data_IF_586029390646
#
_entry.id   IF_586029390646
#
_cell.length_a   1.000
_cell.length_b   1.000
_cell.length_c   1.000
_cell.angle_alpha   90.00
_cell.angle_beta   90.00
_cell.angle_gamma   90.00
#
_symmetry.space_group_name_H-M   'P 1'
#
loop_
_entity.id
_entity.type
_entity.pdbx_description
1 polymer ?
#
# COMPACT_ATOMS: atom_id res chain seq x y z
N UNK A 1 63.00 -27.78 14.22
CA UNK A 1 61.95 -28.58 14.63
C UNK A 1 61.00 -27.26 15.71
N UNK A 2 60.01 -26.45 15.48
CA UNK A 2 59.23 -25.13 15.83
C UNK A 2 58.04 -25.73 16.78
N UNK A 3 57.40 -25.59 17.59
CA UNK A 3 56.23 -25.78 18.34
C UNK A 3 54.72 -25.78 17.38
N UNK A 4 53.96 -26.74 18.23
CA UNK A 4 52.82 -26.39 17.10
C UNK A 4 51.95 -25.74 18.31
N UNK A 5 51.16 -24.38 17.99
CA UNK A 5 49.66 -23.40 18.14
C UNK A 5 48.69 -24.28 17.39
N UNK A 6 47.98 -24.41 18.47
CA UNK A 6 46.46 -24.90 17.66
C UNK A 6 45.10 -23.31 17.65
N UNK A 7 45.25 -23.40 16.40
CA UNK A 7 44.19 -21.97 15.93
C UNK A 7 42.88 -22.48 16.76
N UNK A 8 42.54 -20.89 17.40
CA UNK A 8 41.13 -20.34 18.10
C UNK A 8 40.04 -20.53 16.90
N UNK A 9 39.03 -20.99 17.29
CA UNK A 9 37.79 -21.11 17.36
C UNK A 9 37.11 -19.73 17.27
N UNK A 10 37.22 -19.14 15.72
CA UNK A 10 36.77 -17.89 16.03
C UNK A 10 35.24 -17.74 16.06
N UNK A 11 34.72 -16.76 16.69
CA UNK A 11 33.51 -16.03 16.83
C UNK A 11 32.59 -16.35 15.67
N UNK A 12 31.46 -16.71 15.48
CA UNK A 12 29.96 -16.52 14.56
C UNK A 12 30.10 -15.54 14.55
N UNK A 13 29.75 -14.69 13.31
CA UNK A 13 29.14 -13.20 13.37
C UNK A 13 27.63 -13.57 13.03
N UNK A 14 26.81 -12.61 13.87
CA UNK A 14 25.21 -13.08 13.92
C UNK A 14 24.51 -12.96 12.61
N UNK A 15 24.31 -13.64 12.13
CA UNK A 15 23.78 -13.89 10.48
C UNK A 15 22.32 -12.94 10.62
N UNK A 16 22.34 -12.08 9.49
CA UNK A 16 20.87 -11.14 9.73
C UNK A 16 19.84 -11.63 10.00
N UNK A 17 18.71 -10.98 10.38
CA UNK A 17 17.56 -11.74 10.42
C UNK A 17 16.55 -11.96 9.78
N UNK A 18 17.05 -11.83 8.32
CA UNK A 18 16.71 -12.04 7.34
C UNK A 18 17.12 -13.56 6.73
N UNK A 19 18.35 -14.01 7.16
CA UNK A 19 18.65 -15.34 6.85
C UNK A 19 17.90 -16.29 7.58
N UNK A 20 17.24 -15.69 9.26
CA UNK A 20 16.06 -17.01 9.95
C UNK A 20 15.20 -17.40 8.91
N UNK A 21 14.14 -16.22 8.48
CA UNK A 21 12.81 -16.58 7.84
C UNK A 21 13.71 -17.47 6.31
N UNK A 22 14.80 -17.27 5.46
CA UNK A 22 15.41 -17.70 4.52
C UNK A 22 15.52 -18.89 5.02
N UNK A 23 16.10 -19.49 5.90
CA UNK A 23 16.76 -20.93 6.72
C UNK A 23 15.21 -21.61 6.92
N UNK A 24 13.83 -20.91 7.39
CA UNK A 24 12.56 -21.74 7.37
C UNK A 24 12.32 -22.25 6.33
N UNK A 25 12.25 -21.04 4.87
CA UNK A 25 12.12 -21.00 4.02
C UNK A 25 12.63 -22.51 2.87
N UNK A 26 14.40 -21.75 3.47
CA UNK A 26 14.83 -22.99 3.12
C UNK A 26 14.96 -24.48 3.44
N UNK A 27 14.73 -25.10 4.59
CA UNK A 27 14.09 -26.45 4.96
C UNK A 27 12.95 -26.92 4.31
N UNK A 28 11.63 -25.32 3.88
CA UNK A 28 10.54 -26.14 3.39
C UNK A 28 10.78 -26.25 1.63
N UNK A 29 11.87 -25.78 0.83
CA UNK A 29 12.23 -26.21 -0.52
C UNK A 29 12.69 -27.39 -0.70
N UNK A 30 13.19 -28.48 0.28
CA UNK A 30 13.63 -29.98 0.02
C UNK A 30 12.17 -31.12 -0.13
N UNK A 31 10.96 -30.55 -0.08
CA UNK A 31 10.19 -31.76 0.05
C UNK A 31 8.99 -31.03 -1.07
N UNK A 32 9.12 -29.64 -2.13
CA UNK A 32 8.49 -29.75 -3.41
C UNK A 32 9.29 -29.52 -4.44
N UNK A 33 9.47 -30.50 -5.54
CA UNK A 33 10.17 -30.89 -6.67
C UNK A 33 8.52 -31.21 -7.28
N UNK A 34 8.09 -30.01 -7.73
CA UNK A 34 6.74 -30.65 -9.16
C UNK A 34 5.76 -29.04 -9.20
N UNK A 35 6.69 -27.80 -9.75
CA UNK A 35 5.82 -27.16 -10.55
C UNK A 35 6.98 -26.12 -11.22
N UNK A 36 7.22 -26.39 -12.05
CA UNK A 36 8.22 -25.11 -12.71
C UNK A 36 7.46 -23.70 -13.64
N UNK A 37 7.98 -23.05 -12.45
CA UNK A 37 7.72 -21.40 -13.04
C UNK A 37 8.74 -20.76 -13.05
N UNK A 38 9.46 -21.06 -14.61
CA UNK A 38 10.50 -20.56 -15.36
C UNK A 38 10.61 -19.18 -15.03
N UNK A 39 9.47 -18.61 -14.96
CA UNK A 39 9.40 -16.94 -14.98
C UNK A 39 10.33 -16.08 -14.27
N UNK A 40 10.10 -16.85 -12.85
CA UNK A 40 10.38 -16.30 -11.75
C UNK A 40 11.86 -16.64 -11.29
N UNK A 41 12.54 -17.63 -12.15
CA UNK A 41 13.84 -17.76 -11.84
C UNK A 41 14.89 -17.19 -12.98
N UNK A 42 14.18 -16.88 -13.60
CA UNK A 42 15.48 -15.48 -14.85
C UNK A 42 15.19 -14.19 -14.35
N UNK A 43 14.45 -14.13 -13.39
CA UNK A 43 14.46 -12.64 -13.07
C UNK A 43 15.55 -12.11 -11.41
N UNK A 44 16.51 -13.59 -11.34
CA UNK A 44 17.72 -12.97 -10.84
C UNK A 44 18.60 -13.10 -11.35
N UNK A 45 19.81 -12.39 -11.45
CA UNK A 45 21.23 -12.58 -11.10
C UNK A 45 21.50 -10.94 -10.84
N UNK A 46 22.42 -10.93 -9.96
CA UNK A 46 23.23 -9.95 -9.28
C UNK A 46 22.36 -8.05 -9.22
N UNK A 47 22.33 -7.84 -8.43
CA UNK A 47 22.89 -6.41 -7.66
C UNK A 47 23.23 -6.53 -6.09
N UNK A 48 24.57 -6.29 -5.95
CA UNK A 48 25.07 -6.23 -4.70
C UNK A 48 25.32 -4.47 -5.17
N UNK A 49 25.59 -3.47 -3.81
CA UNK A 49 25.97 -2.23 -3.99
C UNK A 49 24.57 -1.06 -4.36
N UNK A 50 23.99 -0.40 -3.35
CA UNK A 50 23.59 0.94 -3.44
C UNK A 50 23.00 1.40 -2.28
N UNK A 51 23.61 1.91 -1.39
CA UNK A 51 23.84 3.47 -1.07
C UNK A 51 22.88 3.62 -0.16
N UNK A 52 23.38 4.53 1.39
CA UNK A 52 22.22 4.46 2.17
C UNK A 52 22.64 6.33 2.84
N UNK A 53 21.58 6.67 1.99
CA UNK A 53 21.22 8.23 2.32
C UNK A 53 20.01 8.40 1.83
N UNK A 54 19.54 9.37 3.38
CA UNK A 54 18.43 10.13 3.09
C UNK A 54 16.42 9.71 3.66
N UNK A 55 16.43 9.31 5.37
CA UNK A 55 15.05 9.85 5.01
C UNK A 55 15.10 10.59 6.32
N UNK A 56 14.53 12.21 6.07
CA UNK A 56 14.61 13.17 7.29
C UNK A 56 13.07 12.71 7.38
N UNK A 57 12.72 13.04 8.86
CA UNK A 57 11.54 13.04 9.40
C UNK A 57 11.45 14.15 10.12
N UNK A 58 10.35 15.09 10.10
CA UNK A 58 9.79 15.94 10.35
C UNK A 58 9.77 16.03 12.01
N UNK A 59 10.41 16.53 12.84
CA UNK A 59 10.08 16.71 14.48
C UNK A 59 8.58 18.31 13.97
N UNK A 60 7.61 17.47 14.52
CA UNK A 60 6.81 18.42 15.30
C UNK A 60 5.85 17.68 16.65
N UNK A 61 5.87 18.05 17.31
CA UNK A 61 4.70 18.03 18.71
C UNK A 61 5.87 18.68 19.99
N UNK A 62 5.79 19.51 20.47
CA UNK A 62 6.32 20.06 22.27
C UNK A 62 4.74 20.42 22.62
N UNK A 63 5.15 19.89 23.70
CA UNK A 63 4.01 20.78 24.96
C UNK A 63 2.45 19.33 25.02
N UNK A 64 2.23 18.93 25.98
CA UNK A 64 2.07 19.50 27.42
C UNK A 64 2.33 18.41 28.37
N UNK A 65 3.42 18.94 29.15
CA UNK A 65 3.51 17.79 30.40
C UNK A 65 2.41 18.39 31.63
N UNK A 66 1.19 17.96 31.69
CA UNK A 66 0.49 18.54 32.64
C UNK A 66 -0.93 17.78 32.80
N UNK A 67 -0.98 16.12 32.38
CA UNK A 67 -1.97 15.62 32.43
C UNK A 67 -1.87 14.04 32.97
N UNK A 68 -0.42 13.81 33.41
CA UNK A 68 0.18 12.65 33.88
C UNK A 68 -0.88 12.25 35.33
N UNK A 69 -0.92 13.26 36.41
CA UNK A 69 -1.37 12.65 37.64
C UNK A 69 -3.24 12.55 37.94
N UNK A 70 -4.12 13.20 36.78
CA UNK A 70 -5.39 12.50 36.95
C UNK A 70 -5.15 11.61 36.55
N UNK A 71 -4.92 10.95 35.04
CA UNK A 71 -5.21 9.63 34.69
C UNK A 71 -4.65 8.43 35.58
N UNK A 72 -4.04 8.31 36.18
CA UNK A 72 -3.94 7.72 36.93
C UNK A 72 -4.66 6.79 38.03
N UNK A 73 -6.03 7.59 38.11
CA UNK A 73 -7.01 6.97 39.04
C UNK A 73 -8.14 6.05 38.46
N UNK A 74 -8.52 6.56 37.50
CA UNK A 74 -9.28 5.91 36.87
C UNK A 74 -8.86 4.32 35.98
N UNK A 75 -8.04 4.15 35.81
CA UNK A 75 -6.81 2.45 35.81
C UNK A 75 -7.60 2.27 37.21
N UNK A 76 -6.65 2.59 38.21
CA UNK A 76 -6.77 2.24 39.68
C UNK A 76 -8.15 1.32 40.19
N UNK A 77 -9.19 2.44 39.83
CA UNK A 77 -10.58 2.03 40.43
C UNK A 77 -11.18 0.62 39.21
N UNK A 78 -10.52 0.30 37.61
CA UNK A 78 -11.12 -0.64 37.18
C UNK A 78 -10.53 -1.35 37.82
N UNK A 79 -9.07 -1.74 38.49
CA UNK A 79 -8.56 -3.02 38.87
C UNK A 79 -8.67 -2.80 40.37
N UNK A 80 -9.35 -1.90 41.00
CA UNK A 80 -9.98 -2.83 42.20
C UNK A 80 -11.13 -3.71 41.97
N UNK A 81 -11.95 -3.51 41.36
CA UNK A 81 -13.22 -4.12 41.05
C UNK A 81 -12.65 -5.92 40.07
N UNK A 82 -11.55 -6.12 39.97
CA UNK A 82 -10.44 -7.35 39.77
C UNK A 82 -9.97 -7.66 41.33
N UNK A 83 -9.94 -6.93 41.85
CA UNK A 83 -9.39 -7.90 43.04
C UNK A 83 -10.65 -8.11 44.67
N UNK A 84 -12.06 -7.73 43.99
CA UNK A 84 -13.03 -7.89 44.69
C UNK A 84 -14.54 -9.09 44.36
N UNK A 85 -14.16 -9.44 43.09
CA UNK A 85 -14.60 -10.45 42.31
C UNK A 85 -13.79 -11.63 41.62
N UNK A 86 -13.28 -12.59 42.84
CA UNK A 86 -12.68 -13.90 42.24
C UNK A 86 -13.18 -14.52 41.31
N UNK A 87 -14.43 -14.32 40.89
CA UNK A 87 -14.87 -15.42 39.57
C UNK A 87 -15.78 -14.10 38.42
N UNK A 88 -14.75 -13.43 37.86
CA UNK A 88 -14.93 -12.75 36.52
C UNK A 88 -14.91 -13.92 35.34
N UNK A 89 -16.07 -13.88 34.89
CA UNK A 89 -16.34 -14.56 33.63
C UNK A 89 -15.51 -13.55 32.45
N UNK A 90 -15.08 -14.28 31.39
CA UNK A 90 -14.35 -13.46 30.16
C UNK A 90 -14.92 -12.35 29.96
N UNK A 91 -16.24 -12.23 29.61
CA UNK A 91 -17.13 -11.31 29.16
C UNK A 91 -17.04 -10.20 30.33
N UNK A 92 -17.12 -9.88 31.43
CA UNK A 92 -16.75 -9.23 32.64
C UNK A 92 -16.08 -8.98 32.57
N UNK A 93 -14.39 -9.50 32.64
CA UNK A 93 -12.90 -9.36 32.15
C UNK A 93 -12.95 -8.34 30.93
N UNK A 94 -14.05 -8.37 29.62
CA UNK A 94 -14.10 -7.90 28.80
C UNK A 94 -14.13 -6.18 28.74
N UNK A 95 -15.52 -6.45 29.37
CA UNK A 95 -15.88 -4.62 29.75
C UNK A 95 -14.99 -4.27 30.86
N UNK A 96 -13.97 -4.70 31.61
CA UNK A 96 -13.18 -3.96 32.21
C UNK A 96 -12.20 -3.84 31.86
N UNK A 97 -11.46 -4.51 30.63
CA UNK A 97 -10.31 -4.50 29.77
C UNK A 97 -10.41 -2.92 28.80
N UNK A 98 -11.74 -2.93 28.54
CA UNK A 98 -11.98 -2.08 26.98
C UNK A 98 -11.99 -0.68 27.82
N UNK A 99 -12.11 -0.13 29.36
CA UNK A 99 -12.02 0.97 30.03
C UNK A 99 -10.54 1.06 30.43
N UNK A 100 -9.76 -0.11 30.88
CA UNK A 100 -8.16 -0.01 31.39
C UNK A 100 -7.74 0.69 30.13
N UNK A 101 -6.45 1.54 30.36
CA UNK A 101 -5.20 2.18 29.49
C UNK A 101 -4.23 1.56 29.46
N UNK A 102 -3.67 1.19 30.75
CA UNK A 102 -2.44 0.91 30.94
C UNK A 102 -2.41 -0.82 30.61
N UNK A 103 -0.88 -0.48 29.21
CA UNK A 103 -0.78 -2.45 29.01
C UNK A 103 0.10 -3.64 30.15
N UNK A 104 0.63 -2.82 31.40
CA UNK A 104 0.83 -3.01 32.30
C UNK A 104 0.34 -4.05 32.87
N UNK A 105 -0.94 -3.21 33.66
CA UNK A 105 -2.16 -3.53 34.32
C UNK A 105 -2.65 -4.87 33.59
N UNK A 106 -2.85 -4.45 32.65
CA UNK A 106 -4.00 -5.26 32.08
C UNK A 106 -3.25 -6.47 31.54
N UNK A 107 -1.82 -6.84 31.36
CA UNK A 107 -1.06 -8.18 31.33
C UNK A 107 -0.84 -8.47 32.70
N UNK A 108 -0.96 -8.16 34.04
CA UNK A 108 -0.94 -8.76 34.86
C UNK A 108 -2.09 -9.06 35.81
N UNK A 109 -3.41 -8.59 35.14
CA UNK A 109 -4.77 -8.98 35.62
C UNK A 109 -5.03 -10.30 34.92
N UNK A 110 -4.60 -10.22 33.52
CA UNK A 110 -4.90 -11.67 32.83
C UNK A 110 -4.05 -12.51 32.88
N UNK A 111 -2.82 -12.34 33.67
CA UNK A 111 -1.59 -13.48 34.23
C UNK A 111 -2.30 -14.33 35.23
N UNK A 112 -3.08 -13.45 36.29
CA UNK A 112 -4.03 -13.62 37.25
C UNK A 112 -5.00 -14.34 37.19
N UNK A 113 -5.79 -13.81 36.39
CA UNK A 113 -6.97 -14.66 36.06
C UNK A 113 -6.69 -16.23 34.66
N UNK A 114 -5.30 -15.95 34.48
CA UNK A 114 -5.36 -17.24 33.53
C UNK A 114 -4.24 -18.01 33.91
N UNK A 115 -4.31 -18.13 35.53
CA UNK A 115 -3.90 -19.12 36.76
C UNK A 115 -5.15 -20.21 36.81
N UNK A 116 -6.37 -19.66 36.81
CA UNK A 116 -6.87 -20.27 37.17
C UNK A 116 -7.87 -21.70 35.78
N UNK A 117 -7.96 -22.53 36.49
CA UNK A 117 -8.26 -24.15 36.17
C UNK A 117 -9.31 -23.70 35.13
N UNK A 118 -10.45 -23.26 35.75
CA UNK A 118 -11.75 -22.95 35.05
C UNK A 118 -11.87 -22.13 34.22
N UNK A 119 -10.70 -20.93 34.24
CA UNK A 119 -10.96 -20.05 32.81
C UNK A 119 -10.92 -20.45 31.74
N UNK A 120 -11.66 -20.00 30.82
CA UNK A 120 -11.39 -20.24 29.15
C UNK A 120 -11.47 -18.86 28.89
N UNK A 121 -10.74 -18.20 28.13
CA UNK A 121 -10.66 -16.86 27.54
C UNK A 121 -11.19 -16.79 25.87
N UNK A 122 -12.32 -15.85 25.82
CA UNK A 122 -12.89 -16.00 24.37
C UNK A 122 -12.01 -15.55 23.82
N UNK A 123 -12.14 -15.59 21.89
CA UNK A 123 -11.66 -14.39 20.95
C UNK A 123 -11.79 -13.10 21.09
N UNK A 124 -12.43 -13.04 21.49
CA UNK A 124 -13.01 -11.29 21.43
C UNK A 124 -12.07 -10.65 22.75
N UNK A 125 -11.59 -11.72 23.73
CA UNK A 125 -10.59 -11.16 25.00
C UNK A 125 -9.42 -11.14 24.42
N UNK A 126 -8.44 -11.77 23.71
CA UNK A 126 -7.30 -11.66 22.78
C UNK A 126 -7.50 -11.07 21.85
N UNK A 127 -8.58 -10.63 21.13
CA UNK A 127 -8.60 -9.94 20.60
C UNK A 127 -8.05 -8.16 20.54
N UNK A 128 -8.82 -8.36 22.02
CA UNK A 128 -8.44 -6.71 22.80
C UNK A 128 -7.54 -6.93 23.38
N UNK A 129 -6.76 -7.46 23.50
CA UNK A 129 -5.49 -7.97 24.35
C UNK A 129 -4.33 -7.20 23.45
N UNK A 130 -4.39 -8.16 22.16
CA UNK A 130 -3.62 -8.32 21.32
C UNK A 130 -3.55 -6.72 20.80
N UNK A 131 -4.81 -6.06 20.39
CA UNK A 131 -4.70 -4.66 19.67
C UNK A 131 -4.05 -3.74 21.03
N UNK A 132 -4.58 -3.98 22.01
CA UNK A 132 -4.03 -3.07 23.11
C UNK A 132 -2.38 -3.17 23.39
N UNK A 133 -1.57 -4.50 23.50
CA UNK A 133 -0.25 -4.46 23.45
C UNK A 133 0.14 -4.19 22.30
N UNK A 134 -0.27 -4.25 20.91
CA UNK A 134 0.42 -3.94 19.56
C UNK A 134 0.33 -2.36 19.66
N UNK A 135 -0.85 -1.63 19.68
CA UNK A 135 0.02 -0.67 19.70
C UNK A 135 0.90 0.69 21.26
N UNK A 136 0.56 -0.46 22.01
CA UNK A 136 1.92 -0.27 22.73
C UNK A 136 3.42 -0.89 22.18
N UNK A 137 3.34 -1.13 21.17
CA UNK A 137 4.49 -1.97 20.49
C UNK A 137 5.28 -2.90 21.84
N UNK A 138 4.50 -3.85 22.54
CA UNK A 138 4.81 -5.07 23.32
C UNK A 138 4.92 -6.30 22.66
N UNK A 139 5.52 -6.54 21.42
CA UNK A 139 5.74 -7.93 20.49
C UNK A 139 5.60 -8.99 21.51
N UNK A 140 6.66 -9.17 22.53
CA UNK A 140 7.27 -10.35 23.19
C UNK A 140 5.69 -10.92 23.91
N UNK A 141 5.09 -10.02 24.28
CA UNK A 141 3.74 -10.69 25.12
C UNK A 141 2.32 -10.67 24.05
N UNK A 142 2.32 -10.57 23.06
CA UNK A 142 2.02 -10.84 22.05
C UNK A 142 2.09 -12.06 21.71
N UNK A 143 3.41 -12.88 21.41
CA UNK A 143 3.98 -14.18 21.00
C UNK A 143 3.29 -15.10 22.37
N UNK A 144 3.70 -14.86 23.50
CA UNK A 144 3.56 -15.58 24.78
C UNK A 144 1.92 -15.86 24.99
N UNK A 145 1.21 -14.51 24.75
CA UNK A 145 -0.19 -14.73 24.33
C UNK A 145 -0.83 -15.78 23.33
N UNK A 146 -0.51 -16.23 22.37
CA UNK A 146 -0.49 -17.13 21.32
C UNK A 146 0.15 -18.57 21.70
N UNK A 147 1.55 -18.64 22.10
CA UNK A 147 1.30 -19.97 22.63
C UNK A 147 0.46 -20.18 23.91
N UNK A 148 -0.03 -19.18 24.70
CA UNK A 148 -0.80 -19.69 25.67
C UNK A 148 -2.22 -20.21 24.85
N UNK A 149 -2.84 -19.48 23.99
CA UNK A 149 -3.70 -19.54 23.51
C UNK A 149 -4.24 -20.84 22.86
N UNK A 150 -2.80 -21.60 22.07
CA UNK A 150 -2.46 -22.90 21.58
C UNK A 150 -2.34 -23.94 22.49
N UNK A 151 -1.86 -23.36 23.59
CA UNK A 151 -2.07 -24.99 24.91
C UNK A 151 -3.36 -24.40 25.26
N UNK A 152 -3.87 -23.67 25.65
CA UNK A 152 -5.59 -23.53 25.91
C UNK A 152 -6.84 -24.36 24.97
N UNK A 153 -6.09 -24.94 23.48
CA UNK A 153 -6.93 -24.91 22.40
C UNK A 153 -8.32 -24.04 21.91
N UNK A 154 -7.72 -22.89 22.27
CA UNK A 154 -8.92 -21.58 21.77
C UNK A 154 -9.06 -22.02 20.22
N UNK A 155 -10.75 -21.90 19.85
CA UNK A 155 -10.48 -21.80 18.32
C UNK A 155 -10.61 -19.99 18.11
N UNK A 156 -9.96 -19.83 17.52
CA UNK A 156 -8.92 -18.38 16.94
C UNK A 156 -9.67 -18.44 15.17
N UNK A 157 -10.40 -17.59 15.25
CA UNK A 157 -10.49 -17.38 13.83
C UNK A 157 -9.43 -16.59 12.67
N UNK A 158 -9.87 -17.04 11.53
CA UNK A 158 -9.20 -16.16 10.18
C UNK A 158 -8.82 -14.94 10.36
N UNK A 159 -10.26 -14.02 11.17
CA UNK A 159 -10.00 -12.82 11.15
C UNK A 159 -9.02 -12.24 12.03
N UNK A 160 -9.51 -13.22 13.27
CA UNK A 160 -8.08 -12.87 14.91
C UNK A 160 -6.91 -12.78 13.83
N UNK A 161 -6.24 -13.86 13.31
CA UNK A 161 -5.45 -13.88 12.66
C UNK A 161 -4.66 -12.65 11.72
N UNK A 162 -6.27 -12.43 10.52
CA UNK A 162 -5.73 -10.70 9.56
C UNK A 162 -5.50 -9.86 10.53
N UNK A 163 -6.54 -9.69 11.81
CA UNK A 163 -5.66 -8.67 12.44
C UNK A 163 -4.60 -8.44 12.83
N UNK A 164 -4.18 -9.38 13.87
CA UNK A 164 -2.44 -9.42 13.97
C UNK A 164 -1.51 -9.61 12.98
N UNK A 165 -2.20 -10.15 12.01
CA UNK A 165 -1.13 -9.95 10.40
C UNK A 165 -1.01 -8.63 10.34
N UNK A 166 -2.32 -7.24 10.50
CA UNK A 166 -2.34 -6.48 9.92
C UNK A 166 -1.71 -5.55 10.76
N UNK A 167 -1.86 -5.59 12.30
CA UNK A 167 -0.40 -5.28 13.46
C UNK A 167 0.28 -5.34 13.30
N UNK A 168 0.98 -5.89 13.14
CA UNK A 168 2.74 -6.81 12.80
C UNK A 168 3.27 -5.82 11.54
N UNK A 169 2.21 -5.74 10.29
CA UNK A 169 2.90 -5.19 9.32
C UNK A 169 2.46 -3.71 9.33
N UNK A 170 1.35 -3.03 9.68
CA UNK A 170 1.23 -1.33 9.73
C UNK A 170 2.15 -0.68 11.24
N UNK A 171 2.16 -1.32 11.96
CA UNK A 171 2.16 -0.37 13.29
C UNK A 171 3.50 -1.39 13.60
N UNK A 172 3.69 -2.41 13.64
CA UNK A 172 5.29 -2.91 14.36
C UNK A 172 6.25 -2.71 13.18
N UNK A 173 5.89 -2.82 12.29
CA UNK A 173 6.96 -2.53 10.77
C UNK A 173 7.64 -4.32 10.82
N UNK A 174 7.04 -5.20 11.16
CA UNK A 174 7.89 -6.91 10.90
C UNK A 174 7.22 -7.28 10.30
N UNK A 175 7.56 -7.51 8.93
CA UNK A 175 7.11 -8.27 7.70
C UNK A 175 7.46 -9.55 8.46
N UNK A 176 8.32 -9.90 8.85
CA UNK A 176 8.69 -11.77 9.15
C UNK A 176 8.30 -11.91 9.82
N UNK A 177 7.79 -11.41 11.25
CA UNK A 177 6.66 -11.93 12.14
C UNK A 177 5.15 -11.99 11.44
N UNK A 178 4.90 -11.14 10.53
CA UNK A 178 3.21 -11.39 9.68
C UNK A 178 3.45 -12.59 8.88
N UNK A 179 4.26 -13.05 7.84
CA UNK A 179 4.45 -14.13 7.55
C UNK A 179 5.05 -15.42 8.33
N UNK A 180 5.52 -15.18 9.21
CA UNK A 180 5.45 -16.44 10.47
C UNK A 180 4.21 -16.78 11.05
N UNK A 181 3.62 -15.31 11.38
CA UNK A 181 1.62 -16.20 11.88
C UNK A 181 0.98 -16.30 10.89
N UNK A 182 0.48 -16.00 9.31
CA UNK A 182 0.27 -16.85 8.75
C UNK A 182 0.62 -18.13 8.31
N UNK A 183 2.18 -18.31 8.27
CA UNK A 183 2.58 -19.85 7.94
C UNK A 183 2.52 -20.87 9.91
N UNK A 184 1.66 -20.28 10.69
CA UNK A 184 1.74 -20.53 11.99
C UNK A 184 0.10 -21.40 12.19
N UNK A 185 -0.82 -20.30 11.24
CA UNK A 185 -2.02 -20.34 11.35
C UNK A 185 -2.69 -22.35 11.87
N UNK A 186 -2.06 -23.15 10.52
CA UNK A 186 -2.51 -24.37 10.79
C UNK A 186 -2.20 -25.07 11.85
N UNK A 187 -1.20 -24.79 13.08
CA UNK A 187 -0.82 -25.28 14.43
C UNK A 187 -1.86 -24.81 15.10
N UNK A 188 -3.12 -23.80 14.97
CA UNK A 188 -4.02 -23.43 15.44
C UNK A 188 -5.28 -24.18 15.11
N UNK A 189 -5.04 -25.18 14.04
CA UNK A 189 -6.32 -25.34 13.38
C UNK A 189 -6.82 -24.42 12.61
N UNK A 190 -6.35 -23.45 12.22
CA UNK A 190 -7.26 -22.49 11.68
C UNK A 190 -6.30 -22.19 10.12
N UNK A 191 -6.95 -22.10 8.82
CA UNK A 191 -6.54 -22.19 7.85
C UNK A 191 -6.96 -20.68 6.99
N UNK A 192 -5.37 -20.02 6.43
CA UNK A 192 -5.73 -18.83 6.42
C UNK A 192 -6.70 -18.46 4.89
N UNK A 193 -6.88 -17.43 5.08
CA UNK A 193 -8.57 -16.70 3.64
C UNK A 193 -7.32 -16.07 2.67
N UNK A 194 -7.48 -15.90 1.36
CA UNK A 194 -7.28 -15.91 0.30
C UNK A 194 -6.80 -14.06 0.55
N UNK A 195 -7.75 -13.71 1.51
CA UNK A 195 -7.52 -11.96 1.78
C UNK A 195 -6.49 -11.50 3.22
N UNK A 196 -6.26 -13.18 3.97
CA UNK A 196 -5.06 -12.89 5.26
C UNK A 196 -3.75 -13.04 4.20
N UNK A 197 -3.76 -14.03 2.90
CA UNK A 197 -2.65 -14.09 2.02
C UNK A 197 -2.48 -13.22 1.31
N UNK A 198 -3.31 -12.22 0.68
CA UNK A 198 -3.16 -10.93 0.20
C UNK A 198 -2.62 -9.90 0.60
N UNK A 199 -2.73 -9.88 1.94
CA UNK A 199 -2.77 -8.72 3.14
C UNK A 199 -1.11 -8.78 3.30
N UNK A 200 -0.97 -9.76 3.23
CA UNK A 200 1.05 -10.23 3.56
C UNK A 200 1.34 -10.11 1.86
N UNK A 201 1.21 -10.38 1.17
CA UNK A 201 1.59 -10.33 -0.18
C UNK A 201 1.68 -8.77 -0.03
N UNK A 202 0.61 -7.95 -0.60
CA UNK A 202 0.59 -6.33 -0.37
C UNK A 202 2.27 -5.59 0.91
N UNK A 203 2.00 -6.14 2.24
CA UNK A 203 2.42 -5.51 2.64
C UNK A 203 3.84 -5.72 2.30
N UNK A 204 4.43 -7.15 2.06
CA UNK A 204 5.69 -7.18 1.20
C UNK A 204 6.42 -6.22 0.05
N UNK A 205 5.14 -6.18 -0.87
CA UNK A 205 5.67 -5.53 -1.80
C UNK A 205 5.62 -4.05 -1.68
N UNK A 206 4.83 -3.66 -0.72
CA UNK A 206 5.02 -2.41 0.13
C UNK A 206 6.17 -1.95 0.45
N UNK A 207 6.54 -2.92 1.92
CA UNK A 207 8.03 -2.95 2.37
C UNK A 207 9.16 -3.04 1.23
N UNK A 208 8.96 -3.50 -0.41
CA UNK A 208 10.36 -3.68 -0.71
C UNK A 208 10.75 -5.44 -1.02
N UNK A 209 10.20 -6.03 -0.23
CA UNK A 209 10.72 -7.32 0.43
C UNK A 209 11.12 -8.41 -0.70
N UNK A 210 11.22 -8.52 -1.56
CA UNK A 210 11.08 -8.76 -2.99
C UNK A 210 11.65 -10.27 -3.29
N UNK A 211 12.85 -10.54 -2.34
CA UNK A 211 13.57 -12.04 -2.33
C UNK A 211 12.35 -12.86 -1.89
N UNK A 212 11.25 -12.51 -0.71
CA UNK A 212 10.86 -13.73 0.14
C UNK A 212 9.33 -13.63 -0.60
N UNK A 213 8.68 -12.43 -1.15
CA UNK A 213 7.76 -13.09 -2.17
C UNK A 213 7.74 -14.38 -3.06
N UNK A 214 8.70 -14.67 -3.43
CA UNK A 214 8.33 -15.92 -3.98
C UNK A 214 8.58 -16.93 -3.01
N UNK A 215 8.98 -16.87 -1.84
CA UNK A 215 9.12 -18.18 -0.95
C UNK A 215 7.87 -18.43 -0.32
N UNK A 216 6.68 -17.08 -0.49
CA UNK A 216 5.57 -17.26 0.29
C UNK A 216 4.46 -17.32 -0.92
N UNK A 217 4.91 -16.90 -2.00
CA UNK A 217 3.72 -17.10 -3.08
C UNK A 217 3.48 -18.94 -3.15
N UNK A 218 5.06 -19.37 -2.84
CA UNK A 218 5.09 -20.92 -3.06
C UNK A 218 4.14 -21.94 -2.03
N UNK A 219 4.14 -21.19 -0.78
CA UNK A 219 3.45 -21.66 0.47
C UNK A 219 2.31 -21.46 0.12
N UNK A 220 1.02 -21.05 -1.05
CA UNK A 220 -0.27 -21.15 -1.10
C UNK A 220 -1.11 -22.45 -1.40
N UNK A 221 -0.26 -22.93 -1.96
CA UNK A 221 -0.98 -24.67 -1.92
C UNK A 221 -1.23 -25.40 -0.78
N UNK A 222 0.16 -25.13 -0.05
CA UNK A 222 0.60 -25.93 1.03
C UNK A 222 -0.84 -25.40 2.67
N UNK A 223 -1.21 -24.27 1.91
CA UNK A 223 -2.15 -23.29 2.78
C UNK A 223 -3.61 -23.53 2.28
N UNK A 224 -3.87 -24.33 1.24
CA UNK A 224 -4.98 -25.10 0.85
C UNK A 224 -5.91 -23.19 0.04
N UNK A 225 -4.58 -22.26 -0.23
CA UNK A 225 -5.51 -21.26 -0.78
C UNK A 225 -5.17 -21.06 -2.50
N UNK A 226 -6.39 -21.09 -2.91
CA UNK A 226 -6.35 -20.65 -4.06
C UNK A 226 -6.03 -19.45 -4.62
N UNK A 227 -5.01 -18.90 -5.55
CA UNK A 227 -4.69 -17.95 -6.15
C UNK A 227 -5.98 -16.91 -6.70
N UNK A 228 -5.64 -15.83 -6.65
CA UNK A 228 -7.00 -15.02 -7.20
C UNK A 228 -6.18 -13.81 -8.40
N UNK A 229 -7.08 -12.88 -9.20
CA UNK A 229 -6.63 -12.08 -9.75
C UNK A 229 -6.06 -10.86 -9.19
N UNK A 230 -6.26 -10.67 -7.76
CA UNK A 230 -6.25 -9.35 -6.82
C UNK A 230 -4.35 -10.35 -6.37
N UNK A 231 -4.10 -11.62 -6.04
CA UNK A 231 -3.11 -12.06 -5.96
C UNK A 231 -1.87 -11.30 -7.04
N UNK A 232 -2.32 -11.69 -8.08
CA UNK A 232 -1.49 -11.39 -9.32
C UNK A 232 -1.13 -10.35 -9.70
N UNK A 233 -2.40 -9.35 -9.43
CA UNK A 233 -2.32 -7.75 -9.32
C UNK A 233 -1.09 -7.33 -8.55
N UNK A 234 -1.18 -7.88 -7.50
CA UNK A 234 -0.28 -7.44 -6.57
C UNK A 234 1.24 -7.96 -6.35
N UNK A 235 1.52 -8.78 -7.48
CA UNK A 235 2.70 -9.16 -7.67
C UNK A 235 2.64 -8.53 -9.27
N UNK A 236 1.94 -7.96 -9.96
CA UNK A 236 2.36 -7.26 -10.83
C UNK A 236 2.75 -6.08 -10.63
N UNK A 237 2.28 -5.53 -9.38
CA UNK A 237 2.36 -3.84 -8.98
C UNK A 237 3.72 -3.95 -8.43
N UNK A 238 3.79 -5.08 -7.61
CA UNK A 238 5.43 -5.48 -7.07
C UNK A 238 6.71 -5.90 -8.03
N UNK A 239 6.46 -5.86 -9.71
CA UNK A 239 7.47 -6.45 -10.13
C UNK A 239 7.68 -4.68 -11.11
N UNK A 240 6.45 -3.90 -11.08
CA UNK A 240 6.81 -3.07 -12.27
C UNK A 240 7.10 -2.31 -11.25
N UNK A 241 7.40 -1.73 -9.59
CA UNK A 241 7.90 -1.01 -8.47
C UNK A 241 9.57 -1.35 -8.24
N UNK A 242 9.84 -2.71 -9.17
CA UNK A 242 11.30 -3.35 -9.41
C UNK A 242 12.05 -2.94 -10.41
N UNK A 243 11.43 -2.13 -11.59
CA UNK A 243 11.32 -2.14 -13.07
C UNK A 243 11.91 -3.45 -13.31
N UNK A 244 11.24 -4.52 -13.08
CA UNK A 244 11.55 -6.05 -13.43
C UNK A 244 10.40 -6.11 -14.64
N UNK A 245 10.00 -5.39 -15.75
CA UNK A 245 8.72 -5.49 -16.79
C UNK A 245 8.52 -6.54 -17.77
N UNK A 246 9.85 -7.13 -17.92
CA UNK A 246 9.36 -8.15 -18.93
C UNK A 246 9.13 -9.69 -17.65
N UNK A 247 9.19 -9.47 -16.46
CA UNK A 247 8.80 -10.45 -15.30
C UNK A 247 7.14 -10.84 -15.28
N UNK A 248 6.77 -8.94 -15.60
CA UNK A 248 5.10 -8.33 -15.29
C UNK A 248 4.31 -8.85 -16.45
N UNK A 249 5.06 -8.89 -17.88
CA UNK A 249 4.41 -9.13 -19.12
C UNK A 249 4.53 -10.83 -18.91
N UNK A 250 5.46 -11.53 -18.40
CA UNK A 250 5.68 -13.36 -18.17
C UNK A 250 4.40 -13.47 -17.25
N UNK A 251 4.09 -13.24 -15.88
CA UNK A 251 3.19 -13.04 -15.23
C UNK A 251 1.76 -13.00 -15.58
N UNK A 252 1.76 -11.73 -16.55
CA UNK A 252 0.42 -11.08 -17.23
C UNK A 252 -0.03 -12.58 -17.86
N UNK A 253 0.78 -13.12 -18.74
CA UNK A 253 0.93 -14.12 -19.91
C UNK A 253 0.63 -15.35 -19.12
N UNK A 254 0.97 -15.79 -18.02
CA UNK A 254 0.87 -16.68 -16.87
C UNK A 254 -0.62 -16.97 -15.99
N UNK A 255 -1.07 -15.52 -15.96
CA UNK A 255 -2.43 -15.78 -15.04
C UNK A 255 -3.60 -16.74 -15.65
N UNK A 256 -3.91 -16.32 -17.13
CA UNK A 256 -5.27 -17.53 -18.10
C UNK A 256 -4.38 -19.10 -17.29
N UNK A 257 -3.00 -19.29 -17.23
CA UNK A 257 -2.93 -21.02 -17.11
C UNK A 257 -3.00 -21.58 -15.61
N UNK A 258 -3.53 -20.36 -14.37
CA UNK A 258 -3.50 -20.65 -13.59
C UNK A 258 -5.01 -20.24 -12.77
N UNK A 259 -5.64 -20.63 -14.12
CA UNK A 259 -7.47 -20.39 -13.79
C UNK A 259 -7.74 -19.08 -13.49
N UNK A 260 -7.13 -18.30 -13.91
CA UNK A 260 -7.67 -16.81 -13.02
C UNK A 260 -7.68 -16.06 -14.41
N UNK A 261 -8.63 -14.92 -14.49
CA UNK A 261 -8.37 -13.72 -15.60
C UNK A 261 -7.43 -12.36 -15.26
N UNK A 262 -6.99 -12.06 -16.21
CA UNK A 262 -6.18 -10.59 -16.00
C UNK A 262 -7.46 -9.78 -15.88
N UNK A 263 -7.49 -8.82 -14.98
CA UNK A 263 -8.76 -7.82 -15.23
C UNK A 263 -8.26 -6.25 -15.54
N UNK A 264 -9.25 -5.30 -15.77
CA UNK A 264 -8.57 -3.79 -16.26
C UNK A 264 -7.40 -3.26 -15.05
N UNK A 265 -7.80 -3.32 -13.97
CA UNK A 265 -6.45 -2.95 -12.47
C UNK A 265 -5.21 -3.81 -13.02
N UNK A 266 -5.26 -5.24 -13.96
CA UNK A 266 -3.90 -6.00 -14.06
C UNK A 266 -3.45 -5.07 -15.03
N UNK A 267 -4.17 -4.57 -16.30
CA UNK A 267 -3.80 -4.16 -17.51
C UNK A 267 -2.75 -2.52 -17.18
N UNK A 268 -4.35 -2.20 -16.65
CA UNK A 268 -3.62 -0.74 -16.07
C UNK A 268 -2.55 -0.09 -15.42
N UNK A 269 -2.05 -1.51 -14.48
CA UNK A 269 -1.01 -1.27 -13.60
C UNK A 269 0.25 -1.44 -14.36
N UNK A 270 0.29 -2.26 -15.49
CA UNK A 270 1.46 -2.32 -16.07
C UNK A 270 1.40 -1.07 -17.20
N UNK A 271 0.35 -0.59 -17.81
CA UNK A 271 0.52 0.95 -18.23
C UNK A 271 0.71 1.77 -17.51
N UNK A 272 0.76 2.04 -16.73
CA UNK A 272 1.26 3.31 -15.61
C UNK A 272 2.44 3.17 -15.46
N UNK A 273 2.93 1.92 -15.18
CA UNK A 273 4.34 2.12 -15.18
C UNK A 273 5.01 2.03 -16.67
N UNK A 274 4.29 1.93 -18.09
CA UNK A 274 4.64 2.42 -19.09
C UNK A 274 5.04 4.39 -19.31
N UNK A 275 3.90 4.25 -18.76
CA UNK A 275 3.58 6.00 -19.22
C UNK A 275 4.55 6.79 -18.45
N UNK A 276 4.67 5.95 -17.08
CA UNK A 276 5.87 6.73 -16.26
C UNK A 276 7.36 7.04 -16.80
N UNK A 277 7.68 5.97 -17.65
CA UNK A 277 9.02 5.66 -18.27
C UNK A 277 9.25 6.00 -19.81
N UNK A 278 7.88 7.05 -20.01
CA UNK A 278 8.29 7.50 -21.44
C UNK A 278 7.77 6.25 -22.62
N UNK A 279 7.31 5.50 -22.30
CA UNK A 279 7.13 3.86 -23.37
C UNK A 279 5.29 4.50 -23.27
N UNK A 280 4.66 5.46 -23.46
CA UNK A 280 3.24 5.48 -24.09
C UNK A 280 2.82 4.45 -25.01
N UNK A 281 3.49 4.41 -26.09
CA UNK A 281 3.48 3.85 -27.46
C UNK A 281 2.94 2.09 -27.21
N UNK A 282 4.32 1.55 -26.19
CA UNK A 282 4.42 0.21 -25.75
C UNK A 282 2.41 0.23 -24.61
N UNK A 283 2.38 1.31 -24.09
CA UNK A 283 1.12 1.52 -22.73
C UNK A 283 -0.23 1.42 -23.94
N UNK A 284 -0.06 1.93 -25.27
CA UNK A 284 -1.09 2.19 -26.44
C UNK A 284 -1.43 0.48 -26.72
N UNK A 285 0.08 -0.01 -27.01
CA UNK A 285 -0.25 -1.09 -27.89
C UNK A 285 -0.49 -2.65 -26.76
N UNK A 286 -0.54 -2.10 -25.70
CA UNK A 286 -0.75 -2.99 -24.20
C UNK A 286 -2.37 -2.98 -24.13
N UNK A 287 -2.89 -1.63 -24.64
CA UNK A 287 -4.50 -1.05 -24.57
C UNK A 287 -5.20 -1.75 -25.40
N UNK A 288 -5.12 -2.16 -26.68
CA UNK A 288 -4.95 -3.48 -28.25
C UNK A 288 -5.37 -4.53 -27.61
N UNK A 289 -4.58 -4.79 -26.86
CA UNK A 289 -4.24 -6.37 -26.39
C UNK A 289 -5.14 -6.71 -25.50
N UNK A 290 -5.21 -5.90 -24.68
CA UNK A 290 -6.30 -6.05 -23.72
C UNK A 290 -7.96 -6.02 -23.94
N UNK A 291 -8.27 -5.19 -24.81
CA UNK A 291 -9.62 -5.10 -25.73
C UNK A 291 -9.59 -6.57 -26.63
N UNK A 292 -8.39 -6.82 -27.27
CA UNK A 292 -8.42 -8.46 -27.99
C UNK A 292 -8.41 -9.73 -27.39
N UNK A 293 -8.10 -9.03 -25.67
CA UNK A 293 -8.24 -10.51 -24.56
C UNK A 293 -9.61 -10.45 -23.61
N UNK A 294 -10.73 -9.75 -25.05
CA UNK A 294 -12.14 -9.41 -23.81
C UNK A 294 -12.26 -8.60 -22.75
N UNK A 295 -11.26 -8.16 -22.34
CA UNK A 295 -10.58 -6.95 -21.09
C UNK A 295 -11.51 -5.38 -21.58
N UNK A 296 -12.37 -4.60 -21.33
CA UNK A 296 -12.63 -3.55 -22.14
C UNK A 296 -12.12 -1.85 -20.80
N UNK A 297 -11.16 -1.54 -21.32
CA UNK A 297 -10.52 -0.06 -20.59
C UNK A 297 -11.74 0.46 -20.05
N UNK A 298 -11.88 1.21 -18.76
CA UNK A 298 -12.09 1.46 -17.88
C UNK A 298 -11.85 2.79 -17.41
N UNK A 299 -12.59 4.15 -16.78
CA UNK A 299 -12.13 5.34 -16.72
C UNK A 299 -10.59 5.30 -16.41
N UNK A 300 -10.03 4.52 -15.20
CA UNK A 300 -8.72 4.32 -14.52
C UNK A 300 -7.80 4.16 -15.87
N UNK A 301 -7.82 3.31 -17.43
CA UNK A 301 -7.52 3.02 -18.30
C UNK A 301 -7.10 4.21 -19.18
N UNK A 302 -8.47 5.04 -19.16
CA UNK A 302 -8.26 6.03 -20.26
C UNK A 302 -7.34 7.35 -19.57
N UNK A 303 -8.08 7.22 -17.74
CA UNK A 303 -6.65 8.40 -17.39
C UNK A 303 -5.53 8.11 -17.64
N UNK A 304 -4.88 6.90 -17.12
CA UNK A 304 -3.64 6.91 -17.42
C UNK A 304 -3.29 7.19 -18.40
N UNK A 305 -3.67 6.58 -19.94
CA UNK A 305 -3.45 6.84 -21.13
C UNK A 305 -3.06 7.93 -21.68
N UNK A 306 -4.43 9.09 -21.35
CA UNK A 306 -4.39 10.36 -21.69
C UNK A 306 -3.26 11.06 -20.77
N UNK A 307 -3.09 11.01 -19.34
CA UNK A 307 -1.73 11.54 -18.69
C UNK A 307 -0.80 11.41 -19.47
N UNK A 308 -0.50 10.05 -19.57
CA UNK A 308 1.06 9.70 -20.36
C UNK A 308 1.28 10.58 -21.78
N UNK A 309 0.27 10.32 -22.57
CA UNK A 309 0.21 11.34 -23.68
C UNK A 309 0.51 12.49 -23.68
N UNK A 310 -0.48 13.56 -22.83
CA UNK A 310 -0.38 14.45 -22.44
C UNK A 310 1.48 14.99 -22.08
N UNK A 311 1.85 14.06 -20.94
CA UNK A 311 3.35 13.95 -20.59
C UNK A 311 4.59 13.87 -21.71
N UNK A 312 4.28 13.09 -22.72
CA UNK A 312 4.97 12.97 -23.78
C UNK A 312 4.82 14.26 -25.27
N UNK A 313 4.06 15.18 -24.63
CA UNK A 313 3.36 16.26 -25.92
C UNK A 313 2.18 16.08 -26.78
N UNK A 314 2.32 14.82 -26.62
CA UNK A 314 1.11 14.05 -27.44
C UNK A 314 -0.70 14.38 -27.22
N UNK A 315 -0.56 15.68 -27.04
CA UNK A 315 -2.38 16.39 -26.43
C UNK A 315 -3.19 15.94 -27.29
N UNK A 316 -2.88 16.03 -28.54
CA UNK A 316 -4.11 15.95 -29.52
C UNK A 316 -4.20 14.66 -29.58
N UNK A 317 -3.55 13.58 -29.65
CA UNK A 317 -3.96 11.99 -29.43
C UNK A 317 -4.94 11.98 -27.74
N UNK A 318 -4.23 12.79 -27.02
CA UNK A 318 -5.26 12.69 -25.50
C UNK A 318 -6.22 13.33 -25.46
N UNK A 319 -6.90 14.06 -26.65
CA UNK A 319 -7.82 14.97 -27.05
C UNK A 319 -9.03 13.51 -27.42
N UNK A 320 -8.42 12.84 -28.85
CA UNK A 320 -9.08 11.62 -28.96
C UNK A 320 -9.60 11.26 -28.49
N UNK A 321 -8.70 10.53 -27.74
CA UNK A 321 -9.08 9.60 -26.20
C UNK A 321 -10.22 10.00 -25.13
N UNK A 322 -9.85 11.23 -25.51
CA UNK A 322 -10.68 12.13 -24.10
C UNK A 322 -12.13 11.39 -25.22
N UNK A 323 -12.64 11.44 -26.22
CA UNK A 323 -13.35 11.66 -27.23
C UNK A 323 -14.38 10.50 -27.34
N UNK A 324 -12.90 9.31 -27.42
CA UNK A 324 -13.09 7.65 -27.41
C UNK A 324 -13.55 6.83 -25.94
N UNK A 325 -12.81 7.85 -24.71
CA UNK A 325 -13.61 7.39 -23.49
C UNK A 325 -15.31 8.17 -23.37
N UNK A 326 -15.82 9.26 -23.70
CA UNK A 326 -17.32 9.28 -23.29
C UNK A 326 -17.56 8.21 -24.68
N UNK A 327 -17.04 8.21 -25.77
CA UNK A 327 -18.21 7.01 -27.16
C UNK A 327 -18.22 5.48 -25.79
N UNK A 328 -17.45 5.20 -25.43
CA UNK A 328 -17.58 3.87 -24.96
C UNK A 328 -18.12 3.90 -23.23
N UNK A 329 -18.96 4.82 -23.08
CA UNK A 329 -19.39 5.17 -21.98
C UNK A 329 -18.81 5.08 -20.40
N UNK A 330 -17.30 5.57 -20.70
CA UNK A 330 -16.72 6.40 -19.58
C UNK A 330 -16.59 7.33 -19.75
N UNK A 331 -16.92 7.83 -17.81
CA UNK A 331 -17.35 9.23 -18.04
C UNK A 331 -15.55 9.91 -17.61
N UNK A 332 -15.35 10.91 -18.15
CA UNK A 332 -14.05 11.86 -18.18
C UNK A 332 -14.29 12.30 -16.56
N UNK A 333 -13.51 12.28 -15.62
CA UNK A 333 -13.59 12.78 -13.79
C UNK A 333 -12.84 14.43 -14.30
N UNK A 334 -12.73 15.07 -13.14
CA UNK A 334 -11.76 16.22 -12.82
C UNK A 334 -9.98 15.45 -13.73
N UNK A 335 -9.80 14.70 -13.03
CA UNK A 335 -7.91 14.10 -13.45
C UNK A 335 -7.82 14.28 -14.71
N UNK A 336 -9.02 13.76 -15.66
CA UNK A 336 -8.82 13.66 -17.05
C UNK A 336 -8.26 14.79 -17.44
N UNK A 337 -9.45 16.11 -17.25
CA UNK A 337 -9.49 17.31 -17.43
C UNK A 337 -8.33 18.09 -17.31
N UNK A 338 -8.04 17.65 -16.01
CA UNK A 338 -6.56 18.60 -15.38
C UNK A 338 -5.61 18.02 -16.05
N UNK A 339 -5.02 17.17 -16.45
CA UNK A 339 -4.43 16.27 -17.21
C UNK A 339 -4.00 16.70 -19.24
N UNK A 340 -5.10 16.87 -19.59
CA UNK A 340 -5.17 17.67 -20.96
C UNK A 340 -4.65 18.91 -20.75
N UNK A 341 -5.37 19.86 -19.61
CA UNK A 341 -5.10 21.14 -19.64
C UNK A 341 -3.81 21.44 -19.59
N UNK A 342 -2.97 20.94 -18.67
CA UNK A 342 -1.99 20.69 -18.04
C UNK A 342 -0.90 20.13 -19.14
N UNK A 343 -1.38 19.27 -20.45
CA UNK A 343 -0.61 19.15 -21.68
C UNK A 343 -0.44 20.09 -22.29
N UNK A 344 -1.41 20.55 -22.53
CA UNK A 344 -1.50 22.15 -22.96
C UNK A 344 -0.99 23.42 -22.95
N UNK A 345 -0.84 23.26 -21.59
CA UNK A 345 0.02 24.77 -21.35
C UNK A 345 1.57 23.85 -21.13
N UNK A 346 2.13 23.15 -20.91
CA UNK A 346 3.14 22.21 -20.92
C UNK A 346 3.69 22.64 -22.49
N UNK A 347 2.85 22.11 -23.75
CA UNK A 347 3.37 22.29 -24.90
C UNK A 347 3.04 23.90 -25.19
N UNK A 348 2.95 24.51 -24.57
CA UNK A 348 2.58 26.23 -24.98
C UNK A 348 1.61 26.45 -25.74
N UNK A 349 0.32 25.53 -26.03
CA UNK A 349 -0.32 25.61 -26.66
C UNK A 349 -1.63 26.93 -25.65
N UNK A 350 -0.93 27.70 -25.32
CA UNK A 350 -2.02 28.85 -24.30
C UNK A 350 -3.72 29.49 -25.17
N UNK A 351 -3.65 29.57 -25.76
CA UNK A 351 -5.33 29.35 -26.79
C UNK A 351 -6.11 27.96 -26.38
N UNK A 352 -5.33 27.22 -27.38
CA UNK A 352 -6.28 25.97 -27.23
C UNK A 352 -6.73 25.45 -25.57
N UNK A 353 -5.59 25.92 -24.75
CA UNK A 353 -5.92 25.68 -22.96
C UNK A 353 -6.88 26.46 -23.16
N UNK A 354 -6.96 27.63 -23.21
CA UNK A 354 -8.04 28.72 -22.71
C UNK A 354 -9.34 28.09 -23.19
N UNK A 355 -9.48 28.09 -24.56
CA UNK A 355 -11.01 27.06 -25.06
C UNK A 355 -11.14 25.78 -24.41
N UNK A 356 -10.13 25.00 -24.55
CA UNK A 356 -10.38 23.89 -23.43
C UNK A 356 -10.90 24.10 -21.83
N UNK A 357 -9.84 24.81 -21.17
CA UNK A 357 -11.23 25.35 -20.08
C UNK A 357 -12.50 26.05 -19.84
N UNK A 358 -12.50 26.23 -21.49
CA UNK A 358 -14.09 26.76 -21.69
C UNK A 358 -15.21 25.20 -21.56
N UNK A 359 -14.45 24.42 -22.10
CA UNK A 359 -15.36 22.98 -22.40
C UNK A 359 -14.99 22.49 -21.00
N UNK A 360 -14.21 22.19 -20.07
CA UNK A 360 -13.94 21.77 -18.89
C UNK A 360 -15.07 22.35 -17.86
N UNK A 361 -15.32 23.74 -18.26
CA UNK A 361 -16.34 24.32 -17.11
C UNK A 361 -17.90 23.97 -17.41
N UNK A 362 -17.76 24.09 -19.17
CA UNK A 362 -19.04 23.45 -19.48
C UNK A 362 -19.58 21.89 -19.03
N UNK A 363 -18.65 21.24 -18.93
CA UNK A 363 -18.91 19.75 -18.33
C UNK A 363 -19.23 19.61 -16.75
N UNK A 364 -19.31 21.19 -15.74
CA UNK A 364 -19.24 21.37 -14.73
C UNK A 364 -17.51 20.70 -14.12
N UNK A 365 -17.07 20.93 -14.37
CA UNK A 365 -15.57 20.51 -13.80
C UNK A 365 -14.86 22.25 -13.13
N UNK A 366 -14.78 22.02 -12.27
CA UNK A 366 -14.31 23.60 -11.83
C UNK A 366 -12.43 23.92 -12.80
N UNK A 367 -11.81 24.92 -13.07
CA UNK A 367 -10.61 25.01 -12.92
C UNK A 367 -9.73 25.16 -11.96
N UNK A 368 -8.76 24.85 -11.43
CA UNK A 368 -7.99 24.98 -10.58
C UNK A 368 -7.45 26.32 -10.46
N UNK A 369 -7.42 27.46 -9.50
CA UNK A 369 -6.27 28.92 -9.33
C UNK A 369 -5.35 28.61 -10.24
N UNK A 370 -4.22 27.57 -10.11
CA UNK A 370 -3.15 27.62 -10.61
C UNK A 370 -3.04 27.38 -12.20
N UNK A 371 -4.06 26.60 -12.69
CA UNK A 371 -4.99 26.57 -13.91
C UNK A 371 -4.95 27.89 -14.82
N UNK A 372 -5.65 28.69 -13.82
CA UNK A 372 -5.86 30.24 -14.33
C UNK A 372 -4.92 31.02 -14.63
N UNK A 373 -3.78 30.90 -13.44
CA UNK A 373 -2.60 31.40 -13.43
C UNK A 373 -1.92 31.11 -14.48
N UNK A 374 -1.61 29.92 -14.94
CA UNK A 374 -0.81 29.23 -15.82
C UNK A 374 -0.98 29.95 -17.29
N UNK A 375 -2.86 30.10 -17.86
CA UNK A 375 -2.90 30.40 -18.67
C UNK A 375 -2.33 32.00 -19.55
N UNK A 376 -3.28 32.64 -17.79
CA UNK A 376 -2.71 34.00 -17.89
C UNK A 376 -1.51 34.80 -17.85
N UNK A 377 -0.67 33.70 -17.07
CA UNK A 377 0.95 34.23 -17.19
C UNK A 377 1.21 33.76 -18.75
N UNK A 378 0.97 32.55 -19.57
CA UNK A 378 1.32 32.46 -20.95
C UNK A 378 0.77 32.98 -21.94
N UNK A 379 -0.08 33.11 -21.81
CA UNK A 379 -0.91 34.42 -22.76
C UNK A 379 -0.66 35.98 -22.53
N UNK A 380 0.39 36.23 -21.56
CA UNK A 380 0.34 37.57 -21.79
C UNK A 380 2.04 37.54 -21.94
N UNK A 381 2.84 36.28 -21.69
CA UNK A 381 3.96 36.40 -22.58
C UNK A 381 4.17 36.13 -24.25
N UNK A 382 2.97 35.67 -24.57
CA UNK A 382 3.04 35.79 -26.28
C UNK A 382 2.20 37.10 -26.72
N UNK A 383 2.05 38.35 -25.93
CA UNK A 383 1.14 39.58 -25.88
C UNK A 383 -0.08 39.56 -26.44
N UNK A 384 -0.96 37.96 -25.84
CA UNK A 384 -1.85 37.71 -26.22
C UNK A 384 -3.14 38.35 -25.45
N UNK A 385 -3.07 39.95 -24.98
CA UNK A 385 -3.70 40.63 -24.18
C UNK A 385 -5.23 40.44 -23.92
N UNK A 386 -6.27 40.48 -25.53
CA UNK A 386 -7.94 40.24 -25.26
C UNK A 386 -7.85 38.73 -24.94
N UNK A 387 -6.74 37.33 -25.16
CA UNK A 387 -7.66 36.29 -24.45
C UNK A 387 -7.37 36.61 -23.17
N UNK A 388 -6.25 37.14 -22.62
CA UNK A 388 -5.58 37.15 -20.77
C UNK A 388 -6.46 37.54 -20.53
N UNK A 389 -7.33 38.40 -20.50
CA UNK A 389 -8.31 39.44 -20.15
C UNK A 389 -9.60 38.47 -19.77
N UNK A 390 -9.80 37.95 -21.12
CA UNK A 390 -11.20 37.23 -20.75
C UNK A 390 -10.98 35.87 -19.88
N UNK A 391 -9.99 35.12 -19.61
CA UNK A 391 -9.49 34.37 -18.70
C UNK A 391 -9.47 34.56 -17.69
N UNK A 392 -9.02 36.32 -17.17
CA UNK A 392 -9.27 36.91 -15.50
C UNK A 392 -10.24 37.00 -15.35
N UNK A 393 -11.45 37.65 -16.63
CA UNK A 393 -12.70 37.71 -16.18
C UNK A 393 -13.49 36.61 -15.63
N UNK A 394 -13.44 35.28 -16.03
CA UNK A 394 -13.22 34.39 -15.94
C UNK A 394 -13.35 33.62 -14.62
N UNK A 395 -12.13 33.81 -14.52
CA UNK A 395 -11.53 33.66 -13.01
C UNK A 395 -12.17 33.79 -11.84
N UNK A 396 -12.28 35.62 -11.85
CA UNK A 396 -13.27 36.36 -11.11
C UNK A 396 -14.62 35.98 -11.00
N UNK A 397 -15.44 35.02 -11.91
CA UNK A 397 -16.57 35.56 -12.28
C UNK A 397 -16.82 33.57 -11.24
N UNK A 398 -15.64 32.69 -11.38
CA UNK A 398 -15.81 31.25 -10.88
C UNK A 398 -15.31 31.67 -9.14
N UNK A 399 -15.12 32.78 -8.34
CA UNK A 399 -15.01 33.56 -7.40
C UNK A 399 -13.47 33.27 -6.66
N UNK A 400 -12.64 33.25 -7.68
CA UNK A 400 -11.04 33.30 -7.17
C UNK A 400 -10.88 34.76 -7.28
N UNK A 401 -9.54 35.42 -6.51
CA UNK A 401 -9.43 36.83 -6.44
C UNK A 401 -8.00 36.41 -7.10
N UNK A 402 -7.82 37.69 -8.12
CA UNK A 402 -6.19 37.55 -9.13
C UNK A 402 -5.32 38.33 -7.49
N UNK A 403 -4.01 37.50 -7.91
CA UNK A 403 -3.01 37.90 -6.75
C UNK A 403 -2.31 38.75 -7.58
N UNK A 404 -1.43 39.77 -7.15
CA UNK A 404 -0.53 40.73 -7.41
C UNK A 404 0.34 40.33 -8.26
N UNK A 405 0.66 39.33 -8.52
CA UNK A 405 1.72 38.91 -9.20
C UNK A 405 0.98 38.42 -10.81
N UNK A 406 -0.24 38.09 -10.93
CA UNK A 406 -1.29 38.21 -11.60
C UNK A 406 -1.44 39.53 -12.59
N UNK A 407 -1.66 40.80 -12.16
CA UNK A 407 -2.15 42.05 -11.95
C UNK A 407 -0.68 42.80 -12.94
N UNK A 408 0.56 42.21 -12.12
CA UNK A 408 1.64 42.94 -12.22
C UNK A 408 1.68 42.60 -14.07
N UNK A 409 1.78 41.10 -13.92
CA UNK A 409 2.08 40.62 -15.70
C UNK A 409 1.04 40.98 -16.42
N UNK A 410 -0.19 41.12 -16.42
CA UNK A 410 -1.10 41.87 -17.10
C UNK A 410 -0.74 43.36 -17.99
N UNK A 411 -0.30 43.96 -16.81
CA UNK A 411 0.67 45.64 -16.41
C UNK A 411 1.26 45.37 -17.63
N UNK A 412 2.75 44.70 -17.31
CA UNK A 412 3.50 44.67 -18.38
C UNK A 412 3.28 43.92 -19.63
N UNK A 413 2.10 43.25 -19.70
CA UNK A 413 2.16 42.98 -21.39
C UNK A 413 1.28 43.75 -21.55
N UNK A 414 0.77 45.96 -21.29
CA UNK A 414 -0.17 46.17 -21.52
C UNK A 414 1.41 47.54 -21.99
N UNK A 415 2.20 47.56 -21.41
CA UNK A 415 2.94 48.48 -21.55
C UNK A 415 4.20 47.77 -22.95
#
# INVERSE_FOLDING_TARGET
MKEARRPRVGRGFPLSKTSLAIAVLRRARYKTQHMDCKWLSQAVPYISHVDSRMVRISRYATSSFSKLNYMHDSDKLCMERLDHKDWLAPNEMLKIFRNVRNPELIINAFKKAARRIDYRPSEALYSLLIDRLAYSRKFAYVEDLLDKAKCEKCRLSDNFFYRLIKMYGNVANHPDKAIETLLKMPDFNCWPTVKSFNYVLNMLVNTRQFEVIHEVYLTAPRLGITLDTCCFNILIKGLCDCDKLDAAFSLLHEIPKQGCRPNATTYSTIMHYLCKHDKVSEALELCERMQKNGCHPDTITFNILISGLCKQGRVSEGMEFLKTMKLKGCYPNSGTYQALLYGLLSAKKFVEAKDFMGIMISEGVKPSYSSYKLIICGLCRENLLNDAEVVLEQMVHQGFVPQMGTWKMILTCML
#
